data_IF_283824508370
#
_entry.id   IF_283824508370
#
_cell.length_a   1.000
_cell.length_b   1.000
_cell.length_c   1.000
_cell.angle_alpha   90.00
_cell.angle_beta   90.00
_cell.angle_gamma   90.00
#
_symmetry.space_group_name_H-M   'P 1'
#
loop_
_entity.id
_entity.type
_entity.pdbx_description
1 polymer ?
#
# COMPACT_ATOMS: atom_id res chain seq x y z
N UNK A 1 -3.85 -1.77 18.34
CA UNK A 1 -3.39 -1.56 17.50
C UNK A 1 -2.39 -0.48 16.63
N UNK A 2 -1.67 -0.52 16.40
CA UNK A 2 -0.55 0.54 15.94
C UNK A 2 -0.36 0.84 14.54
N UNK A 3 -1.28 -0.44 13.91
CA UNK A 3 -1.00 0.11 12.53
C UNK A 3 -1.88 1.04 11.72
N UNK A 4 -3.03 1.26 12.10
CA UNK A 4 -4.27 2.20 12.19
C UNK A 4 -3.72 3.66 12.53
N UNK A 5 -2.76 3.59 13.66
CA UNK A 5 -2.33 4.78 14.10
C UNK A 5 -1.58 5.53 12.63
N UNK A 6 -0.57 4.79 12.45
CA UNK A 6 0.62 4.57 11.37
C UNK A 6 0.03 5.04 10.35
N UNK A 7 -0.96 4.79 9.86
CA UNK A 7 -2.09 5.47 8.34
C UNK A 7 -2.43 6.85 8.87
N UNK A 8 -2.61 7.68 9.92
CA UNK A 8 -3.19 8.69 10.26
C UNK A 8 -1.98 9.61 10.24
N UNK A 9 -0.21 9.00 10.46
CA UNK A 9 0.46 10.14 10.73
C UNK A 9 1.70 10.00 9.47
N UNK A 10 1.14 9.71 8.44
CA UNK A 10 2.39 9.72 7.46
C UNK A 10 2.76 10.76 6.92
N UNK A 11 4.78 10.54 6.95
CA UNK A 11 5.11 11.59 6.85
C UNK A 11 5.02 13.12 6.75
N UNK A 12 6.04 13.52 5.99
CA UNK A 12 5.85 15.48 5.81
C UNK A 12 4.41 15.96 5.13
N UNK A 13 4.21 16.78 5.35
CA UNK A 13 2.56 17.15 4.50
C UNK A 13 3.66 17.77 3.08
N UNK A 14 4.67 18.60 3.79
CA UNK A 14 5.37 18.90 2.15
C UNK A 14 5.21 18.38 1.14
N UNK A 15 6.06 17.22 2.13
CA UNK A 15 6.57 16.17 0.84
C UNK A 15 5.35 15.67 0.37
N UNK A 16 4.67 15.23 0.51
CA UNK A 16 3.18 14.30 0.28
C UNK A 16 2.53 15.27 -0.78
N UNK A 17 2.56 16.57 -0.46
CA UNK A 17 1.89 17.37 -1.93
C UNK A 17 2.79 17.65 -3.01
N UNK A 18 3.80 17.82 -2.83
CA UNK A 18 4.88 17.77 -3.53
C UNK A 18 5.06 16.15 -4.64
N UNK A 19 4.98 15.41 -3.98
CA UNK A 19 4.41 14.17 -4.59
C UNK A 19 2.97 13.83 -5.26
N UNK A 20 2.34 14.40 -4.68
CA UNK A 20 1.28 14.93 -5.43
C UNK A 20 1.33 14.83 -6.71
N UNK A 21 1.55 17.03 -6.45
CA UNK A 21 1.68 17.40 -7.58
C UNK A 21 2.79 16.62 -9.05
N UNK A 22 3.53 15.92 -8.45
CA UNK A 22 4.43 15.61 -8.95
C UNK A 22 3.51 13.95 -10.57
N UNK A 23 2.58 14.02 -9.62
CA UNK A 23 1.85 12.39 -10.02
C UNK A 23 0.39 12.67 -10.78
N UNK A 24 -0.20 14.08 -9.95
CA UNK A 24 -1.28 14.30 -10.86
C UNK A 24 -1.20 14.28 -12.62
N UNK A 25 -0.51 15.01 -13.34
CA UNK A 25 -0.30 14.93 -14.64
C UNK A 25 0.03 13.45 -15.14
N UNK A 26 0.22 12.27 -14.29
CA UNK A 26 0.77 11.01 -14.39
C UNK A 26 -0.67 10.44 -14.97
N UNK A 27 -2.27 10.83 -14.14
CA UNK A 27 -3.04 9.84 -13.64
C UNK A 27 -3.98 10.85 -14.09
N UNK A 28 -4.00 11.77 -15.01
CA UNK A 28 -4.73 12.72 -15.66
C UNK A 28 -5.23 12.08 -16.49
N UNK A 29 -6.53 12.30 -16.81
CA UNK A 29 -7.72 11.73 -17.59
C UNK A 29 -7.45 9.63 -17.44
N UNK A 30 -6.90 9.47 -17.03
CA UNK A 30 -6.91 7.99 -16.40
C UNK A 30 -8.22 7.56 -15.68
N UNK A 31 -8.88 5.99 -15.95
CA UNK A 31 -9.93 5.81 -15.19
C UNK A 31 -9.61 5.57 -14.06
N UNK A 32 -10.46 4.88 -13.10
CA UNK A 32 -10.32 5.28 -11.65
C UNK A 32 -9.28 3.93 -11.73
N UNK A 33 -9.98 3.11 -12.11
CA UNK A 33 -8.80 1.49 -12.10
C UNK A 33 -7.76 1.40 -12.41
N UNK A 34 -7.09 2.13 -13.39
CA UNK A 34 -5.73 2.79 -14.51
C UNK A 34 -5.15 3.57 -13.75
N UNK A 35 -6.05 5.11 -12.44
CA UNK A 35 -5.23 5.40 -12.17
C UNK A 35 -4.45 4.89 -10.74
N UNK A 36 -5.24 3.69 -10.21
CA UNK A 36 -5.21 3.08 -8.87
C UNK A 36 -3.96 2.25 -9.14
N UNK A 37 -4.01 1.68 -10.01
CA UNK A 37 -3.16 0.73 -10.65
C UNK A 37 -1.73 1.56 -10.67
N UNK A 38 -2.14 2.39 -11.51
CA UNK A 38 -0.42 3.50 -11.90
C UNK A 38 0.21 4.02 -11.00
N UNK A 39 -0.56 4.19 -9.96
CA UNK A 39 -0.02 4.95 -8.15
C UNK A 39 0.46 3.43 -7.77
N UNK A 40 -0.25 2.41 -7.76
CA UNK A 40 0.23 0.77 -7.01
C UNK A 40 1.45 0.76 -7.61
N UNK A 41 1.54 0.61 -8.84
CA UNK A 41 2.94 0.30 -9.47
C UNK A 41 4.23 1.42 -9.31
N UNK A 42 3.91 2.56 -9.13
CA UNK A 42 4.62 3.68 -8.16
C UNK A 42 5.19 3.50 -6.92
N UNK A 43 4.70 2.81 -6.07
CA UNK A 43 4.68 2.65 -4.69
C UNK A 43 5.48 1.64 -4.83
N UNK A 44 5.41 0.78 -5.64
CA UNK A 44 5.88 -0.79 -5.67
C UNK A 44 7.46 -0.46 -6.01
N UNK A 45 7.59 0.37 -6.87
CA UNK A 45 9.12 0.53 -8.08
C UNK A 45 9.69 1.30 -7.32
N UNK A 46 8.75 2.20 -6.40
CA UNK A 46 10.17 3.81 -6.01
C UNK A 46 10.66 3.19 -4.83
N UNK A 47 9.48 2.67 -3.54
CA UNK A 47 9.91 1.86 -2.58
C UNK A 47 11.01 0.76 -2.80
N UNK A 48 10.85 0.07 -4.04
CA UNK A 48 11.93 -0.71 -4.29
C UNK A 48 13.50 -0.69 -4.06
N UNK A 49 13.20 0.41 -5.18
CA UNK A 49 14.61 1.00 -5.48
C UNK A 49 15.51 1.40 -4.38
N UNK A 50 14.15 2.51 -3.55
CA UNK A 50 15.01 2.92 -2.62
C UNK A 50 15.80 1.99 -1.51
N UNK A 51 14.81 1.03 -1.12
CA UNK A 51 15.04 0.19 -0.08
C UNK A 51 16.00 -0.67 -0.43
N UNK A 52 16.56 -1.11 -1.85
CA UNK A 52 17.41 -1.83 -1.83
C UNK A 52 19.12 -0.98 -1.40
N UNK A 53 19.16 0.44 -1.66
CA UNK A 53 20.27 0.96 -0.85
C UNK A 53 20.30 1.46 0.42
N UNK A 54 18.92 1.38 0.84
CA UNK A 54 19.00 1.65 2.48
C UNK A 54 19.55 -0.04 2.66
N UNK A 55 19.10 -1.06 2.37
CA UNK A 55 19.29 -2.26 3.13
C UNK A 55 20.49 -2.48 2.93
N UNK A 56 21.29 -2.32 1.59
CA UNK A 56 22.31 -2.82 1.36
C UNK A 56 23.45 -2.20 2.64
N UNK A 57 23.42 -0.72 2.88
CA UNK A 57 23.70 -0.09 4.10
C UNK A 57 23.70 -0.62 5.18
N UNK A 58 22.35 -0.70 5.89
CA UNK A 58 22.12 -1.25 7.42
C UNK A 58 22.22 -2.84 7.18
N UNK A 59 22.38 -3.19 6.42
CA UNK A 59 22.77 -4.78 6.55
C UNK A 59 24.08 -5.61 7.40
N UNK A 60 24.98 -4.24 7.15
CA UNK A 60 26.23 -4.50 7.86
C UNK A 60 26.38 -4.08 9.16
N UNK A 61 25.15 -3.28 9.66
CA UNK A 61 24.81 -2.72 11.12
C UNK A 61 23.92 -2.92 11.85
N UNK A 62 22.87 -3.95 11.35
CA UNK A 62 21.90 -4.26 12.07
C UNK A 62 22.09 -5.79 12.48
N UNK A 63 21.25 -5.85 13.74
CA UNK A 63 21.51 -7.30 13.99
C UNK A 63 20.24 -8.13 13.31
N UNK A 64 19.87 -9.45 13.24
CA UNK A 64 18.56 -10.46 12.62
C UNK A 64 17.65 -9.23 13.42
N UNK A 65 17.19 -9.08 14.41
CA UNK A 65 16.10 -8.80 14.70
C UNK A 65 15.82 -7.62 14.15
N UNK A 66 17.08 -6.42 14.19
CA UNK A 66 16.40 -5.21 13.71
C UNK A 66 15.89 -5.61 12.05
N UNK A 67 16.59 -6.58 11.17
CA UNK A 67 16.80 -6.45 9.92
C UNK A 67 14.69 -7.02 10.17
N UNK A 68 14.62 -7.74 10.59
CA UNK A 68 13.04 -7.94 10.65
C UNK A 68 12.21 -7.49 10.85
N UNK A 69 12.29 -6.39 11.60
CA UNK A 69 11.69 -5.26 12.20
C UNK A 69 11.66 -4.18 10.88
N UNK A 70 12.18 -3.86 10.63
CA UNK A 70 12.87 -3.20 9.47
C UNK A 70 12.05 -3.75 8.14
N UNK A 71 11.88 -4.81 7.44
CA UNK A 71 11.22 -5.55 6.77
C UNK A 71 9.31 -5.35 6.89
N UNK A 72 9.48 -5.23 8.49
CA UNK A 72 7.50 -5.15 8.44
C UNK A 72 7.40 -3.41 8.32
N UNK A 73 8.61 -2.93 8.81
CA UNK A 73 8.30 -1.23 8.51
C UNK A 73 8.54 -0.81 7.36
N UNK A 74 8.64 -1.55 6.42
CA UNK A 74 8.72 -1.20 5.00
C UNK A 74 7.04 -1.51 4.61
N UNK A 75 6.93 -3.13 4.85
CA UNK A 75 5.39 -2.91 4.21
C UNK A 75 4.57 -2.17 4.91
N UNK A 76 4.80 -1.33 5.62
CA UNK A 76 3.53 -0.67 6.82
C UNK A 76 4.14 1.22 5.91
N UNK A 77 5.08 1.07 5.34
CA UNK A 77 5.68 2.83 4.59
C UNK A 77 4.68 2.34 3.24
N UNK A 78 5.20 1.15 3.01
CA UNK A 78 4.32 1.40 1.44
C UNK A 78 2.91 1.75 0.90
N UNK A 79 1.97 0.71 2.01
CA UNK A 79 0.95 0.74 2.60
C UNK A 79 -0.07 2.11 2.78
N UNK A 80 1.15 2.83 4.07
CA UNK A 80 0.30 3.71 4.05
C UNK A 80 1.01 4.80 3.26
N UNK A 81 1.57 4.85 2.30
CA UNK A 81 1.93 5.83 1.22
C UNK A 81 0.58 5.47 -0.12
N UNK A 82 0.57 4.24 -0.13
CA UNK A 82 -1.05 3.63 -1.26
C UNK A 82 -1.88 4.57 -0.65
N UNK A 83 -2.59 4.23 0.52
CA UNK A 83 -3.83 4.69 0.73
C UNK A 83 -3.88 6.08 0.85
N UNK A 84 -2.61 6.76 1.37
CA UNK A 84 -2.56 8.06 1.08
C UNK A 84 -3.46 8.93 -0.04
N UNK A 85 -2.10 7.95 -1.12
CA UNK A 85 -2.16 8.71 -2.21
C UNK A 85 -4.21 8.41 -3.02
N UNK A 86 -4.40 7.20 -3.28
CA UNK A 86 -6.02 6.67 -3.26
C UNK A 86 -6.37 7.75 -2.59
N UNK A 87 -6.70 7.43 -1.70
CA UNK A 87 -7.53 8.47 -1.10
C UNK A 87 -7.48 10.42 -1.03
N UNK A 88 -6.44 10.53 -1.14
CA UNK A 88 -6.58 11.91 -1.71
C UNK A 88 -6.51 12.53 -3.22
N UNK A 89 -5.76 11.36 -3.89
CA UNK A 89 -6.06 11.99 -5.47
C UNK A 89 -7.52 11.23 -6.32
N UNK A 90 -8.03 10.06 -5.67
CA UNK A 90 -8.91 9.43 -5.97
C UNK A 90 -9.97 9.53 -5.47
N UNK A 91 -10.25 10.01 -4.13
CA UNK A 91 -11.28 10.06 -3.13
C UNK A 91 -11.86 8.75 -3.32
N UNK A 92 -11.06 7.65 -3.13
CA UNK A 92 -11.65 6.30 -2.66
C UNK A 92 -11.44 5.84 -1.26
N UNK A 93 -12.21 5.00 -0.68
CA UNK A 93 -12.23 4.49 0.85
C UNK A 93 -11.28 3.28 0.66
N UNK A 94 -10.14 3.19 1.06
CA UNK A 94 -9.34 2.33 2.05
C UNK A 94 -9.18 1.64 3.30
N UNK A 95 -9.04 0.05 3.17
CA UNK A 95 -8.97 -0.16 4.23
C UNK A 95 -7.36 -1.42 4.13
N UNK A 96 -6.93 -1.60 5.35
CA UNK A 96 -5.96 -1.96 5.65
C UNK A 96 -5.99 -3.56 6.02
N UNK A 97 -5.04 -4.58 5.52
CA UNK A 97 -5.50 -6.02 5.53
C UNK A 97 -4.25 -6.53 6.37
N UNK A 98 -4.21 -6.88 7.46
CA UNK A 98 -3.38 -7.40 8.62
C UNK A 98 -3.61 -8.57 8.22
N UNK A 99 -2.78 -9.33 7.71
CA UNK A 99 -2.11 -10.87 7.36
C UNK A 99 -1.29 -11.13 8.50
N UNK A 100 -0.16 -12.42 8.93
CA UNK A 100 0.92 -12.87 9.43
C UNK A 100 1.81 -12.68 8.78
N UNK A 101 2.27 -11.73 9.58
CA UNK A 101 3.61 -10.98 8.81
C UNK A 101 3.78 -10.06 7.73
N UNK A 102 2.85 -9.75 7.07
CA UNK A 102 2.53 -9.14 6.14
C UNK A 102 1.05 -7.78 5.98
N UNK A 103 1.52 -6.73 5.95
CA UNK A 103 1.00 -5.85 5.64
C UNK A 103 0.34 -5.47 4.15
N UNK A 104 -1.16 -5.37 4.10
CA UNK A 104 -1.43 -4.82 2.51
C UNK A 104 -2.45 -4.20 2.47
N UNK A 105 -2.91 -3.62 1.39
CA UNK A 105 -4.12 -2.69 1.48
C UNK A 105 -5.45 -3.15 0.85
N UNK A 106 -6.68 -2.70 0.64
CA UNK A 106 -7.41 -2.88 -0.18
C UNK A 106 -8.45 -1.39 -0.56
N UNK A 107 -9.00 -1.89 -1.68
CA UNK A 107 -9.79 -0.37 -2.17
C UNK A 107 -10.91 -0.45 -2.68
N UNK A 108 -11.72 0.17 -1.80
CA UNK A 108 -13.13 0.18 -2.74
C UNK A 108 -13.34 0.94 -4.11
N UNK A 109 -13.56 0.11 -5.08
CA UNK A 109 -13.59 1.11 -6.38
C UNK A 109 -15.33 1.45 -6.17
N UNK A 110 -15.57 2.31 -7.23
CA UNK A 110 -16.96 2.74 -7.59
C UNK A 110 -17.66 1.52 -8.62
N UNK A 111 -17.07 0.79 -9.74
CA UNK A 111 -17.07 0.16 -10.45
C UNK A 111 -16.87 -1.33 -9.79
N UNK A 112 -16.83 -2.12 -10.13
CA UNK A 112 -16.57 -3.61 -9.66
C UNK A 112 -15.65 -4.38 -10.80
N UNK A 113 -14.24 -3.38 -10.27
CA UNK A 113 -13.27 -4.55 -11.15
C UNK A 113 -13.28 -5.89 -10.65
N UNK A 114 -12.49 -7.14 -11.46
CA UNK A 114 -12.08 -8.02 -11.19
C UNK A 114 -10.72 -8.37 -10.25
N UNK A 115 -11.18 -9.58 -9.43
CA UNK A 115 -9.84 -9.61 -8.76
C UNK A 115 -9.94 -10.25 -7.44
N UNK A 116 -9.19 -10.46 -6.54
CA UNK A 116 -9.14 -10.98 -5.27
C UNK A 116 -9.95 -9.99 -4.31
N UNK A 117 -11.01 -10.21 -3.38
CA UNK A 117 -11.08 -9.22 -3.22
C UNK A 117 -11.50 -9.57 -1.10
N UNK A 118 -11.94 -8.10 -0.74
CA UNK A 118 -12.60 -8.50 0.89
C UNK A 118 -14.01 -7.92 1.23
N UNK A 119 -14.40 -8.68 2.28
CA UNK A 119 -15.54 -7.63 2.80
C UNK A 119 -15.18 -6.59 3.51
N UNK A 120 -15.38 -5.99 3.75
CA UNK A 120 -15.23 -4.93 4.95
C UNK A 120 -16.88 -3.97 5.47
N UNK A 121 -17.00 -3.94 6.35
CA UNK A 121 -18.70 -2.97 6.69
C UNK A 121 -19.92 -3.30 5.61
N UNK A 122 -20.11 -4.63 4.67
CA UNK A 122 -20.90 -4.63 3.82
C UNK A 122 -20.38 -4.25 2.16
N UNK A 123 -18.99 -3.79 2.44
CA UNK A 123 -18.74 -3.55 1.26
C UNK A 123 -17.62 -4.42 0.49
N UNK A 124 -17.38 -4.53 -1.33
CA UNK A 124 -16.82 -4.80 -1.73
C UNK A 124 -15.35 -3.89 -1.88
N UNK A 125 -14.27 -5.19 -1.46
CA UNK A 125 -12.90 -3.78 -1.66
C UNK A 125 -11.97 -5.25 -2.19
N UNK A 126 -11.40 -4.17 -3.06
CA UNK A 126 -10.14 -5.13 -4.21
C UNK A 126 -8.82 -4.91 -3.45
N UNK A 127 -8.57 -5.98 -3.16
CA UNK A 127 -6.77 -6.19 -2.90
C UNK A 127 -5.87 -5.76 -3.65
N UNK A 128 -5.05 -4.55 -2.97
CA UNK A 128 -4.48 -3.71 -3.93
C UNK A 128 -2.53 -3.81 -3.02
N UNK A 129 -2.13 -4.84 -3.41
CA UNK A 129 -0.88 -4.84 -2.57
C UNK A 129 0.58 -4.48 -3.16
N UNK A 130 0.92 -3.14 -1.88
CA UNK A 130 1.90 -2.57 -2.53
C UNK A 130 3.41 -2.97 -2.41
N UNK A 131 3.62 -4.22 -1.57
CA UNK A 131 4.75 -4.71 -0.74
C UNK A 131 4.79 -5.78 -2.47
N UNK A 132 3.96 -6.48 -3.18
CA UNK A 132 3.34 -7.52 -4.08
C UNK A 132 4.09 -6.98 -5.29
N UNK A 133 5.98 -7.35 -5.44
CA UNK A 133 6.15 -6.54 -6.56
C UNK A 133 5.72 -7.01 -7.98
N UNK A 134 5.55 -5.81 -8.91
CA UNK A 134 5.08 -6.42 -9.95
C UNK A 134 3.38 -6.79 -10.51
N UNK A 135 2.89 -6.77 -8.97
CA UNK A 135 1.10 -7.11 -9.49
C UNK A 135 0.34 -6.19 -9.53
N UNK A 136 -0.83 -6.48 -10.48
CA UNK A 136 -1.67 -5.20 -10.72
C UNK A 136 -2.42 -5.52 -9.53
N UNK A 137 -3.58 -3.95 -9.61
CA UNK A 137 -4.63 -4.45 -8.26
C UNK A 137 -5.06 -5.77 -8.96
N UNK A 138 -6.21 -6.24 -7.44
CA UNK A 138 -6.44 -6.97 -7.44
C UNK A 138 -6.08 -8.31 -7.27
N UNK A 139 -4.96 -8.76 -6.42
CA UNK A 139 -4.01 -9.54 -6.66
C UNK A 139 -3.45 -9.92 -5.14
N UNK A 140 -3.94 -10.49 -4.45
CA UNK A 140 -3.40 -11.70 -3.05
C UNK A 140 -2.44 -11.88 -3.23
N UNK A 141 -1.03 -11.54 -2.36
CA UNK A 141 0.33 -12.11 -2.36
C UNK A 141 0.15 -13.81 -2.43
N UNK A 142 0.62 -14.55 -2.93
CA UNK A 142 0.56 -16.07 -2.81
C UNK A 142 0.61 -16.61 -1.69
N UNK A 143 2.32 -16.22 -1.00
CA UNK A 143 2.50 -16.06 0.73
C UNK A 143 1.38 -16.58 1.69
N UNK A 144 0.15 -15.15 1.26
CA UNK A 144 -0.77 -14.98 2.15
C UNK A 144 -1.83 -15.78 1.77
N UNK A 145 -2.10 -15.73 0.72
CA UNK A 145 -3.04 -16.61 -0.26
C UNK A 145 -3.97 -17.67 1.04
N UNK A 146 -5.43 -17.41 1.21
CA UNK A 146 -5.66 -18.25 2.07
C UNK A 146 -5.46 -18.40 3.47
N UNK A 147 -4.79 -16.97 4.28
CA UNK A 147 -4.17 -16.97 5.74
C UNK A 147 -5.90 -15.86 5.88
N UNK A 148 -5.59 -16.05 7.21
CA UNK A 148 -6.46 -15.51 7.96
C UNK A 148 -5.89 -13.53 7.93
N UNK A 149 -6.84 -12.45 7.55
CA UNK A 149 -6.88 -11.08 7.54
C UNK A 149 -7.62 -10.76 8.52
N UNK A 150 -7.10 -9.69 9.02
CA UNK A 150 -7.56 -8.91 10.01
C UNK A 150 -7.83 -7.52 9.12
N UNK A 151 -8.98 -6.99 8.41
CA UNK A 151 -9.36 -5.91 7.81
C UNK A 151 -9.43 -4.86 8.76
N UNK A 152 -8.93 -3.50 8.73
CA UNK A 152 -9.45 -2.20 9.48
C UNK A 152 -9.65 -1.22 8.50
N UNK A 153 -10.47 -0.14 9.03
CA UNK A 153 -10.61 0.83 8.49
C UNK A 153 -9.22 1.83 8.42
N UNK A 154 -9.28 2.39 7.41
CA UNK A 154 -7.93 3.94 7.15
C UNK A 154 -8.97 4.95 6.76
N UNK A 155 -8.72 6.19 8.07
CA UNK A 155 -8.90 7.25 8.19
C UNK A 155 -8.51 8.39 7.68
#
# INVERSE_FOLDING_TARGET
MRAESHFLTAGSEAALQSLRRALDPIIAGKSETEAANMLLRFVQTAFAYETDQEQFDREKLMNPDEILHYNRSDCDDRSILYTYLVRNMLGLQTAGLDYPGHLATAVRFRGNPPGDTVEFEGQRYLVCDPTYINADIGRVMPSVRGRPVRVFAVR
#
